data_IF_341737138883
#
_entry.id   IF_341737138883
#
_cell.length_a   1.000
_cell.length_b   1.000
_cell.length_c   1.000
_cell.angle_alpha   90.00
_cell.angle_beta   90.00
_cell.angle_gamma   90.00
#
_symmetry.space_group_name_H-M   'P 1'
#
loop_
_entity.id
_entity.type
_entity.pdbx_description
1 polymer ?
#
# COMPACT_ATOMS: atom_id res chain seq x y z
N UNK A 1 10.68 -18.59 2.94
CA UNK A 1 11.50 -18.07 4.26
C UNK A 1 10.73 -18.25 5.66
N UNK A 2 10.85 -19.02 6.63
CA UNK A 2 9.81 -19.39 7.37
C UNK A 2 10.27 -17.84 8.25
N UNK A 3 8.70 -17.73 8.89
CA UNK A 3 8.14 -16.95 10.09
C UNK A 3 8.86 -17.87 11.54
N UNK A 4 9.50 -17.50 11.86
CA UNK A 4 10.55 -18.33 13.14
C UNK A 4 9.20 -17.88 14.35
N UNK A 5 9.01 -18.88 15.02
CA UNK A 5 8.27 -19.12 16.17
C UNK A 5 8.77 -17.75 17.14
N UNK A 6 7.83 -17.44 17.79
CA UNK A 6 7.99 -16.10 19.16
C UNK A 6 8.95 -15.89 19.83
N UNK A 7 9.58 -17.28 20.04
CA UNK A 7 10.98 -17.16 20.44
C UNK A 7 12.10 -16.73 19.82
N UNK A 8 12.42 -17.29 18.30
CA UNK A 8 13.16 -16.59 17.23
C UNK A 8 12.29 -15.77 16.28
N UNK A 9 11.58 -14.92 16.76
CA UNK A 9 11.38 -13.51 15.81
C UNK A 9 12.87 -12.73 15.30
N UNK A 10 12.71 -12.27 14.34
CA UNK A 10 13.48 -11.62 13.63
C UNK A 10 14.12 -10.50 14.54
N UNK A 11 12.61 -9.71 15.29
CA UNK A 11 13.31 -8.66 16.04
C UNK A 11 13.68 -8.89 17.29
N UNK A 12 14.17 -10.05 17.61
CA UNK A 12 14.65 -10.19 19.10
C UNK A 12 16.15 -10.80 18.89
N UNK A 13 16.95 -11.25 17.89
CA UNK A 13 18.12 -11.34 17.52
C UNK A 13 19.27 -10.21 17.51
N UNK A 14 18.58 -9.20 17.46
CA UNK A 14 19.70 -8.28 16.58
C UNK A 14 19.55 -7.55 17.86
N UNK A 15 20.28 -6.44 18.34
CA UNK A 15 20.88 -5.25 18.84
C UNK A 15 20.41 -4.22 17.82
N UNK A 16 21.15 -4.23 16.59
CA UNK A 16 21.34 -3.78 15.42
C UNK A 16 19.05 -3.55 15.14
N UNK A 17 18.89 -4.75 15.00
CA UNK A 17 17.19 -4.57 14.57
C UNK A 17 16.72 -3.40 15.55
N UNK A 18 16.61 -4.02 16.72
CA UNK A 18 15.87 -2.93 17.95
C UNK A 18 16.19 -1.58 17.69
N UNK A 19 17.45 -1.27 17.11
CA UNK A 19 17.68 0.35 17.34
C UNK A 19 17.58 0.61 15.73
N UNK A 20 17.35 0.07 15.02
CA UNK A 20 16.59 0.41 13.46
C UNK A 20 15.31 0.71 13.57
N UNK A 21 14.45 -0.24 14.34
CA UNK A 21 13.22 -0.20 14.79
C UNK A 21 12.75 1.25 15.26
N UNK A 22 13.47 0.92 16.59
CA UNK A 22 13.46 2.40 17.33
C UNK A 22 13.34 3.99 17.11
N UNK A 23 14.34 3.53 15.85
CA UNK A 23 14.63 5.19 15.20
C UNK A 23 13.91 5.07 14.27
N UNK A 24 13.14 4.08 13.36
CA UNK A 24 12.01 4.05 12.31
C UNK A 24 10.58 4.55 12.79
N UNK A 25 10.21 4.55 14.40
CA UNK A 25 9.26 3.95 15.10
C UNK A 25 8.58 5.75 14.77
N UNK A 26 9.18 6.46 15.31
CA UNK A 26 8.50 7.70 14.84
C UNK A 26 8.54 8.05 13.67
N UNK A 27 9.07 8.09 12.69
CA UNK A 27 8.55 7.54 10.73
C UNK A 27 7.65 7.00 10.75
N UNK A 28 7.37 5.64 11.54
CA UNK A 28 6.06 4.87 11.15
C UNK A 28 5.20 5.43 11.69
N UNK A 29 5.13 6.14 13.01
CA UNK A 29 3.69 7.32 13.58
C UNK A 29 3.51 8.07 12.72
N UNK A 30 4.19 8.75 12.04
CA UNK A 30 4.37 10.00 11.52
C UNK A 30 3.51 8.91 9.52
N UNK A 31 3.44 8.25 9.52
CA UNK A 31 3.30 7.45 8.17
C UNK A 31 2.12 6.96 8.55
N UNK A 32 1.60 6.58 9.49
CA UNK A 32 0.55 6.14 9.38
C UNK A 32 -0.60 7.25 9.67
N UNK A 33 -0.18 8.01 10.55
CA UNK A 33 -1.04 9.50 10.41
C UNK A 33 -1.36 9.88 9.30
N UNK A 34 -0.09 10.00 8.89
CA UNK A 34 0.12 10.87 7.01
C UNK A 34 -1.11 10.08 5.87
N UNK A 35 -0.64 8.51 6.16
CA UNK A 35 -1.56 7.97 5.47
C UNK A 35 -2.87 7.55 5.41
N UNK A 36 -3.48 7.67 6.48
CA UNK A 36 -4.66 7.49 7.39
C UNK A 36 -5.79 8.48 6.60
N UNK A 37 -4.99 9.45 6.32
CA UNK A 37 -5.93 10.58 6.08
C UNK A 37 -6.47 11.24 4.52
N UNK A 38 -5.20 10.80 3.85
CA UNK A 38 -5.10 11.31 2.14
C UNK A 38 -3.78 9.46 1.70
N UNK A 39 -4.46 8.70 0.49
CA UNK A 39 -3.69 7.92 0.38
C UNK A 39 -2.40 9.07 -0.86
N UNK A 40 -1.02 8.51 -1.18
CA UNK A 40 0.02 9.00 -1.85
C UNK A 40 -0.22 9.31 -3.57
N UNK A 41 -1.63 8.19 -3.90
CA UNK A 41 -1.88 8.37 -5.48
C UNK A 41 -2.95 9.36 -5.53
N UNK A 42 -3.56 10.57 -4.64
CA UNK A 42 -4.16 11.82 -4.60
C UNK A 42 -3.45 12.57 -5.63
N UNK A 43 -1.90 12.56 -5.88
CA UNK A 43 -1.49 13.44 -6.46
C UNK A 43 -1.74 13.49 -7.69
N UNK A 44 -2.26 12.19 -8.47
CA UNK A 44 -2.24 11.82 -9.73
C UNK A 44 -3.70 12.03 -10.29
N UNK A 45 -4.88 12.12 -9.69
CA UNK A 45 -6.07 12.21 -9.95
C UNK A 45 -6.68 13.10 -9.85
N UNK A 46 -5.88 14.75 -10.16
CA UNK A 46 -6.89 15.74 -10.53
C UNK A 46 -5.93 16.44 -11.84
N UNK A 47 -6.39 17.47 -12.78
CA UNK A 47 -5.84 17.92 -13.72
C UNK A 47 -4.73 18.56 -13.26
N UNK A 48 -3.63 18.51 -14.23
CA UNK A 48 -2.38 19.02 -13.27
C UNK A 48 -1.54 20.16 -14.65
N UNK A 49 -1.91 19.67 -16.25
CA UNK A 49 -1.93 20.63 -16.99
C UNK A 49 -2.80 20.84 -18.20
N UNK A 50 -3.03 21.95 -18.82
CA UNK A 50 -3.76 22.18 -19.73
C UNK A 50 -4.45 21.28 -20.84
N UNK A 51 -5.29 21.13 -21.20
CA UNK A 51 -5.66 20.05 -22.07
C UNK A 51 -4.72 20.26 -23.44
N UNK A 52 -4.93 19.24 -23.75
CA UNK A 52 -3.51 19.15 -24.66
C UNK A 52 -2.36 19.72 -24.95
N UNK A 53 -1.88 19.56 -23.83
CA UNK A 53 -0.31 20.44 -23.58
C UNK A 53 0.77 19.06 -23.90
N UNK A 54 0.35 17.78 -23.33
CA UNK A 54 0.97 16.95 -23.26
C UNK A 54 2.03 16.20 -24.33
N UNK A 55 3.23 16.09 -24.98
CA UNK A 55 3.26 15.02 -25.99
C UNK A 55 3.76 13.38 -25.06
N UNK A 56 4.19 13.83 -23.88
CA UNK A 56 4.47 12.34 -23.31
C UNK A 56 4.70 12.33 -21.76
N UNK A 57 3.75 11.20 -21.48
CA UNK A 57 3.78 11.03 -19.78
C UNK A 57 4.21 10.15 -19.46
N UNK A 58 5.20 9.70 -18.92
CA UNK A 58 5.47 8.58 -17.95
C UNK A 58 5.51 9.33 -16.52
N UNK A 59 5.23 7.52 -15.80
CA UNK A 59 5.13 7.71 -14.89
C UNK A 59 5.74 6.08 -14.13
N UNK A 60 6.52 6.27 -13.13
CA UNK A 60 7.19 4.86 -13.05
C UNK A 60 6.86 4.23 -11.39
N UNK A 61 6.71 3.14 -10.81
CA UNK A 61 6.35 3.04 -9.45
C UNK A 61 4.83 4.05 -8.73
N UNK A 62 4.09 4.96 -9.27
CA UNK A 62 3.48 5.97 -8.85
C UNK A 62 2.11 5.04 -8.96
N UNK A 63 1.61 4.76 -10.14
CA UNK A 63 0.36 4.60 -9.94
C UNK A 63 -0.37 3.44 -9.75
N UNK A 64 0.26 2.36 -9.09
CA UNK A 64 -0.33 1.66 -7.84
C UNK A 64 -0.46 1.96 -6.50
N UNK A 65 -0.07 2.84 -5.92
CA UNK A 65 -0.71 3.94 -5.14
C UNK A 65 -1.99 4.16 -4.80
N UNK A 66 -3.24 3.38 -3.94
CA UNK A 66 -3.82 4.33 -4.07
C UNK A 66 -4.42 5.35 -3.69
N UNK A 67 -5.20 6.36 -3.78
CA UNK A 67 -5.70 7.55 -3.17
C UNK A 67 -6.26 7.69 -2.34
N UNK A 68 -6.87 6.63 -1.90
CA UNK A 68 -7.35 6.31 0.01
C UNK A 68 -6.86 4.89 -0.14
N UNK A 69 -7.25 4.69 1.49
CA UNK A 69 -7.78 3.16 1.80
C UNK A 69 -9.13 2.80 1.21
N UNK A 70 -9.17 1.74 0.76
CA UNK A 70 -10.59 1.64 0.04
C UNK A 70 -11.77 1.60 1.38
N UNK A 71 -12.49 2.39 1.54
CA UNK A 71 -14.00 2.40 2.58
C UNK A 71 -14.64 1.48 3.24
N UNK A 72 -14.58 0.88 4.08
CA UNK A 72 -15.04 -0.08 5.52
C UNK A 72 -14.08 -0.99 5.69
N UNK A 73 -12.86 -0.74 5.19
CA UNK A 73 -12.07 -1.92 5.42
C UNK A 73 -11.70 -1.59 6.59
N UNK A 74 -11.68 -1.17 7.77
CA UNK A 74 -11.28 -1.05 9.19
C UNK A 74 -11.86 -1.71 10.00
N UNK A 75 -13.41 -2.49 9.73
CA UNK A 75 -13.91 -3.34 9.81
C UNK A 75 -13.33 -4.85 9.85
N UNK A 76 -12.81 -4.69 8.85
CA UNK A 76 -12.34 -6.63 8.32
C UNK A 76 -11.24 -7.15 8.03
N UNK A 77 -10.55 -6.08 8.23
CA UNK A 77 -9.02 -6.42 8.12
C UNK A 77 -8.16 -5.72 9.23
N UNK A 78 -8.70 -5.95 10.33
CA UNK A 78 -7.95 -5.69 11.89
C UNK A 78 -6.70 -6.37 12.19
N UNK A 79 -6.50 -7.35 11.55
CA UNK A 79 -5.23 -8.67 11.86
C UNK A 79 -4.15 -7.88 10.70
N UNK A 80 -4.61 -7.49 9.70
CA UNK A 80 -3.20 -7.14 9.10
C UNK A 80 -3.33 -5.61 8.81
N UNK A 81 -2.17 -5.18 8.20
CA UNK A 81 -2.07 -3.91 7.36
C UNK A 81 -2.46 -3.60 6.05
N UNK A 82 -2.79 -5.37 5.34
CA UNK A 82 -2.70 -5.25 3.91
C UNK A 82 -3.20 -6.46 3.44
N UNK A 83 -4.17 -6.45 2.28
CA UNK A 83 -4.58 -7.94 1.56
C UNK A 83 -3.51 -8.92 2.14
N UNK A 84 -3.65 -9.83 3.10
CA UNK A 84 -2.69 -10.87 3.18
C UNK A 84 -3.82 -12.23 3.43
N UNK A 85 -3.33 -13.63 3.23
CA UNK A 85 -4.24 -15.01 3.09
C UNK A 85 -5.19 -15.26 3.71
N UNK A 86 -5.16 -14.38 5.28
CA UNK A 86 -6.15 -14.39 6.26
C UNK A 86 -7.19 -13.52 6.27
N UNK A 87 -7.04 -12.60 4.73
CA UNK A 87 -8.49 -11.79 4.73
C UNK A 87 -9.55 -12.06 3.89
N UNK A 88 -10.55 -11.66 4.44
CA UNK A 88 -11.75 -12.52 3.77
C UNK A 88 -11.88 -11.61 2.04
N UNK A 89 -12.54 -12.46 1.29
CA UNK A 89 -12.51 -11.83 -0.23
C UNK A 89 -12.98 -10.60 -0.32
N UNK A 90 -13.49 -10.15 0.37
CA UNK A 90 -14.35 -8.60 0.57
C UNK A 90 -12.95 -7.40 0.67
N UNK A 91 -12.61 -8.06 1.33
CA UNK A 91 -10.84 -6.66 1.35
C UNK A 91 -10.16 -7.07 -0.19
N UNK A 92 -9.70 -8.04 -0.84
CA UNK A 92 -9.44 -8.16 -2.47
C UNK A 92 -10.43 -7.92 -3.44
N UNK A 93 -11.46 -7.75 -3.10
CA UNK A 93 -12.23 -6.83 -3.93
C UNK A 93 -12.85 -5.08 -3.56
N UNK A 94 -12.47 -4.77 -2.42
CA UNK A 94 -12.54 -3.38 -1.89
C UNK A 94 -11.13 -2.85 -2.68
N UNK A 95 -10.37 -3.27 -2.04
CA UNK A 95 -8.73 -2.91 -3.07
C UNK A 95 -9.17 -2.55 -4.48
N UNK A 96 -9.15 -3.63 -5.08
CA UNK A 96 -9.43 -3.76 -6.80
C UNK A 96 -10.25 -2.70 -7.19
N UNK A 97 -11.77 -2.62 -6.02
CA UNK A 97 -12.43 -1.89 -6.94
C UNK A 97 -11.95 0.37 -6.78
N UNK A 98 -11.40 0.25 -5.36
CA UNK A 98 -10.57 1.20 -5.21
C UNK A 98 -9.47 1.29 -6.12
N UNK A 99 -8.61 0.73 -6.58
CA UNK A 99 -7.52 0.85 -7.70
C UNK A 99 -8.14 1.24 -8.91
N UNK A 100 -9.04 0.07 -9.60
CA UNK A 100 -10.39 0.61 -10.59
C UNK A 100 -10.75 1.67 -10.87
N UNK A 101 -11.68 2.48 -9.89
CA UNK A 101 -11.57 3.59 -9.66
C UNK A 101 -10.73 4.74 -9.69
N UNK A 102 -9.26 4.61 -9.13
CA UNK A 102 -8.12 5.94 -9.32
C UNK A 102 -7.37 5.39 -10.66
N UNK A 103 -6.84 4.24 -11.15
CA UNK A 103 -6.90 4.02 -12.39
C UNK A 103 -7.37 4.41 -13.68
N UNK A 104 -9.12 4.58 -13.93
CA UNK A 104 -10.05 4.92 -14.33
C UNK A 104 -9.72 6.46 -14.45
N UNK A 105 -9.76 7.12 -13.10
CA UNK A 105 -9.88 8.48 -13.09
C UNK A 105 -8.72 9.11 -13.81
N UNK A 106 -7.26 8.49 -13.25
CA UNK A 106 -6.08 9.06 -13.91
C UNK A 106 -5.89 8.96 -15.96
N UNK A 107 -6.25 7.92 -16.07
CA UNK A 107 -6.40 7.16 -17.35
C UNK A 107 -7.27 8.54 -17.94
N UNK A 108 -8.91 9.00 -17.42
CA UNK A 108 -9.35 9.85 -17.92
C UNK A 108 -8.73 11.00 -18.22
N UNK A 109 -8.24 11.58 -16.74
CA UNK A 109 -7.38 12.98 -17.28
C UNK A 109 -6.24 13.43 -18.07
N UNK A 110 -5.54 11.92 -17.97
CA UNK A 110 -4.56 11.80 -18.40
C UNK A 110 -4.59 12.05 -20.31
N UNK A 111 -5.76 11.61 -20.68
CA UNK A 111 -6.38 11.08 -21.66
C UNK A 111 -6.36 12.84 -22.63
N UNK A 112 -7.58 13.77 -21.08
CA UNK A 112 -8.18 15.19 -21.83
C UNK A 112 -6.26 15.79 -21.83
N UNK A 113 -5.36 15.73 -20.91
CA UNK A 113 -3.82 16.32 -21.24
C UNK A 113 -3.20 16.24 -22.17
N UNK A 114 -3.09 14.97 -22.91
CA UNK A 114 -2.50 14.91 -23.92
C UNK A 114 -2.95 14.56 -25.17
N UNK A 115 -1.55 15.17 -26.02
CA UNK A 115 -1.97 15.77 -27.51
C UNK A 115 -2.38 14.74 -28.20
N UNK A 116 -3.22 14.95 -29.61
CA UNK A 116 -3.75 13.55 -30.16
C UNK A 116 -2.09 13.36 -30.95
N UNK A 117 -2.04 11.91 -31.02
CA UNK A 117 -0.68 11.48 -31.51
C UNK A 117 0.37 11.31 -30.20
N UNK A 118 0.10 11.64 -29.42
CA UNK A 118 0.99 11.49 -28.02
C UNK A 118 1.05 9.85 -27.26
N UNK A 119 2.26 10.03 -26.31
CA UNK A 119 2.17 8.94 -25.99
C UNK A 119 2.40 8.60 -23.96
N UNK A 120 2.00 7.41 -23.11
CA UNK A 120 1.94 7.24 -21.94
C UNK A 120 3.16 6.08 -21.77
N UNK A 121 4.12 6.06 -20.91
CA UNK A 121 4.43 4.97 -20.49
C UNK A 121 4.11 5.00 -19.39
N UNK A 122 3.52 3.82 -18.57
CA UNK A 122 3.44 3.55 -16.95
C UNK A 122 4.34 2.04 -16.96
N UNK A 123 4.73 2.49 -15.89
CA UNK A 123 5.64 0.86 -15.16
C UNK A 123 4.86 0.77 -13.57
N UNK A 124 4.57 -0.37 -13.22
CA UNK A 124 3.85 -0.50 -12.04
C UNK A 124 4.17 -1.67 -11.17
N UNK A 125 3.66 -1.55 -9.73
CA UNK A 125 3.96 -3.19 -9.34
C UNK A 125 2.88 -3.82 -9.52
N UNK A 126 3.35 -4.93 -9.94
CA UNK A 126 1.86 -5.93 -10.58
C UNK A 126 2.26 -7.46 -10.07
N UNK A 127 1.34 -8.32 -10.32
CA UNK A 127 1.17 -9.64 -9.31
C UNK A 127 1.41 -10.82 -10.59
N UNK A 128 1.86 -11.84 -10.90
CA UNK A 128 2.27 -12.49 -12.19
C UNK A 128 0.56 -13.56 -11.90
N UNK A 129 0.14 -13.46 -10.67
CA UNK A 129 -1.06 -14.25 -10.69
C UNK A 129 -2.25 -13.56 -10.48
N UNK A 130 -3.46 -13.93 -11.30
CA UNK A 130 -5.03 -13.30 -10.82
C UNK A 130 -5.31 -13.69 -9.90
N UNK A 131 -5.19 -14.84 -8.66
CA UNK A 131 -5.03 -14.88 -6.93
C UNK A 131 -4.49 -14.06 -6.38
N UNK A 132 -4.79 -13.12 -5.78
CA UNK A 132 -4.10 -12.38 -5.02
C UNK A 132 -4.05 -13.04 -3.63
N UNK A 133 -3.77 -14.04 -2.88
CA UNK A 133 -3.98 -14.56 -2.31
C UNK A 133 -2.34 -15.42 -2.24
N UNK A 134 -1.99 -15.41 -3.60
CA UNK A 134 -0.69 -16.26 -3.85
C UNK A 134 0.74 -15.36 -3.60
N UNK A 135 1.60 -16.41 -2.96
CA UNK A 135 3.22 -15.40 -2.31
C UNK A 135 3.52 -14.57 -3.63
N UNK A 136 3.10 -13.75 -3.88
CA UNK A 136 3.72 -12.62 -4.62
C UNK A 136 4.65 -11.33 -4.35
N UNK A 137 3.95 -10.31 -5.12
CA UNK A 137 4.88 -8.95 -4.93
C UNK A 137 4.47 -7.89 -3.85
N UNK A 138 3.38 -8.98 -3.13
CA UNK A 138 3.03 -8.33 -1.75
C UNK A 138 3.27 -8.92 -0.65
N UNK A 139 3.86 -9.92 -0.86
CA UNK A 139 4.32 -10.93 0.25
C UNK A 139 5.19 -9.94 1.60
N UNK A 140 5.95 -9.12 1.35
CA UNK A 140 6.89 -7.79 2.08
C UNK A 140 6.01 -7.34 3.20
N UNK A 141 4.76 -6.87 2.07
CA UNK A 141 3.64 -6.42 3.16
C UNK A 141 3.11 -7.29 4.71
N UNK A 142 2.73 -8.99 4.11
CA UNK A 142 2.36 -9.43 4.63
C UNK A 142 3.72 -9.60 6.14
N UNK A 143 4.99 -10.03 5.87
CA UNK A 143 6.02 -9.87 6.74
C UNK A 143 6.35 -8.41 7.66
N UNK A 144 6.01 -7.31 7.37
CA UNK A 144 5.88 -6.30 7.74
C UNK A 144 5.04 -5.88 8.69
N UNK A 145 3.41 -6.36 8.86
CA UNK A 145 2.26 -6.61 9.29
C UNK A 145 2.72 -6.96 10.35
N UNK A 146 3.07 -8.37 10.13
CA UNK A 146 3.82 -9.53 11.52
C UNK A 146 4.63 -8.79 12.57
N UNK A 147 5.46 -8.26 11.72
CA UNK A 147 6.93 -7.28 12.73
C UNK A 147 6.15 -6.04 13.26
N UNK A 148 5.25 -5.46 12.99
CA UNK A 148 4.86 -4.22 13.83
C UNK A 148 3.64 -5.49 14.91
N UNK A 149 2.74 -6.67 14.62
CA UNK A 149 2.33 -7.38 15.81
C UNK A 149 3.31 -7.65 16.84
N UNK A 150 4.95 -8.27 16.10
CA UNK A 150 5.75 -8.57 17.05
C UNK A 150 6.29 -7.55 18.25
N UNK A 151 5.90 -6.33 17.37
CA UNK A 151 6.65 -5.00 18.25
C UNK A 151 5.35 -4.08 19.44
N UNK A 152 4.32 -4.53 18.97
CA UNK A 152 2.99 -4.32 19.65
C UNK A 152 2.96 -5.29 21.28
N UNK A 153 3.36 -6.76 20.56
CA UNK A 153 3.82 -7.71 21.83
C UNK A 153 4.55 -6.95 22.73
N UNK A 154 5.87 -6.34 22.37
CA UNK A 154 6.89 -6.39 23.03
C UNK A 154 6.18 -4.73 23.84
N UNK A 155 5.47 -3.99 23.54
CA UNK A 155 4.73 -2.44 24.18
C UNK A 155 5.49 -1.49 23.43
N UNK A 156 6.26 -1.33 21.95
CA UNK A 156 6.91 -0.82 21.29
C UNK A 156 5.66 0.22 20.28
N UNK A 157 4.54 -0.22 20.51
CA UNK A 157 3.31 -0.01 19.62
C UNK A 157 2.02 -0.12 20.25
N UNK A 158 1.05 0.73 20.02
CA UNK A 158 0.27 0.30 20.70
C UNK A 158 -0.58 -0.28 19.03
N UNK A 159 -1.54 -1.48 19.52
CA UNK A 159 -2.25 -2.50 19.13
C UNK A 159 -3.50 -1.68 18.06
N UNK A 160 -3.73 -0.41 19.04
CA UNK A 160 -5.03 0.45 18.03
C UNK A 160 -4.22 0.55 16.84
N UNK A 161 -3.27 1.25 17.08
CA UNK A 161 -1.98 1.75 15.57
C UNK A 161 -2.21 0.57 14.14
N UNK A 162 -2.18 -0.67 14.90
CA UNK A 162 -1.78 -1.58 13.57
C UNK A 162 -3.16 -1.89 12.83
N UNK A 163 -4.31 -2.26 14.17
CA UNK A 163 -5.71 -2.50 13.60
C UNK A 163 -6.42 -1.17 12.67
N UNK A 164 -5.86 -0.21 13.02
CA UNK A 164 -6.32 0.93 11.99
C UNK A 164 -5.78 1.32 10.87
N UNK A 165 -4.81 0.59 10.62
CA UNK A 165 -3.50 1.48 9.91
C UNK A 165 -3.80 -0.02 8.38
N UNK A 166 -3.97 0.49 7.37
CA UNK A 166 -4.42 -0.61 5.73
C UNK A 166 -3.30 0.35 4.80
N UNK A 167 -2.67 -0.59 4.17
CA UNK A 167 -1.50 -0.15 3.06
C UNK A 167 -2.39 0.50 2.05
N UNK A 168 -2.48 2.09 1.53
CA UNK A 168 -3.14 1.74 0.18
C UNK A 168 -2.52 1.83 -0.93
N UNK A 169 -2.18 0.50 -1.44
CA UNK A 169 -1.39 0.17 -2.44
C UNK A 169 -2.57 -1.21 -3.24
N UNK A 170 -2.41 -0.80 -4.05
CA UNK A 170 -2.61 -2.62 -5.11
C UNK A 170 -1.55 -2.46 -6.41
N UNK A 171 -1.67 -3.99 -6.44
CA UNK A 171 -0.50 -4.96 -7.77
C UNK A 171 -1.55 -5.01 -8.18
N UNK A 172 -1.82 -4.98 -9.08
CA UNK A 172 -2.88 -4.96 -10.71
C UNK A 172 -2.65 -6.85 -11.30
#
# INVERSE_FOLDING_TARGET
MNAGNSEFSYANCSILQKNVMLKSKKVLEDTIENYGTHGSGWFFLHETFPAKSLHFVHSSSGVHWLSQVPEDLLDYNKENIHMANSSPSSVYEAYFTQFKKDFTTFLRIRSEEILPIGRMVLTLLGRSNADPTIKDCCYIYGLLGKSLVDMSAQGLLHEEDITSFNLPLYAP
#
